data_IF_167903289273
#
_entry.id   IF_167903289273
#
_cell.length_a   1.000
_cell.length_b   1.000
_cell.length_c   1.000
_cell.angle_alpha   90.00
_cell.angle_beta   90.00
_cell.angle_gamma   90.00
#
_symmetry.space_group_name_H-M   'P 1'
#
loop_
_entity.id
_entity.type
_entity.pdbx_description
1 polymer ?
#
# COMPACT_ATOMS: atom_id res chain seq x y z
N UNK A 1 30.61 -39.88 -10.20
CA UNK A 1 29.45 -39.93 -10.64
C UNK A 1 29.12 -38.91 -9.97
N UNK A 2 28.89 -37.85 -9.52
CA UNK A 2 28.31 -37.12 -8.84
C UNK A 2 27.92 -35.55 -9.74
N UNK A 3 29.05 -34.80 -10.71
CA UNK A 3 29.20 -33.82 -10.98
C UNK A 3 28.55 -33.97 -12.51
N UNK A 4 28.81 -35.25 -13.29
CA UNK A 4 28.42 -35.51 -14.29
C UNK A 4 26.14 -35.42 -14.15
N UNK A 5 25.91 -35.56 -13.37
CA UNK A 5 24.72 -35.67 -12.88
C UNK A 5 24.17 -34.60 -12.60
N UNK A 6 24.74 -33.45 -12.04
CA UNK A 6 24.41 -32.44 -11.45
C UNK A 6 24.24 -31.98 -12.91
N UNK A 7 25.73 -31.66 -14.03
CA UNK A 7 25.46 -30.76 -15.36
C UNK A 7 24.25 -31.08 -16.49
N UNK A 8 23.65 -32.62 -16.14
CA UNK A 8 22.78 -33.03 -16.92
C UNK A 8 21.18 -32.23 -16.38
N UNK A 9 21.26 -32.35 -15.37
CA UNK A 9 19.81 -31.80 -14.60
C UNK A 9 19.91 -30.71 -14.68
N UNK A 10 20.68 -29.17 -14.78
CA UNK A 10 20.89 -28.24 -15.25
C UNK A 10 20.43 -27.69 -16.91
N UNK A 11 21.16 -29.03 -17.65
CA UNK A 11 20.93 -28.28 -19.15
C UNK A 11 19.50 -29.06 -19.58
N UNK A 12 18.73 -29.94 -18.48
CA UNK A 12 17.46 -30.29 -18.70
C UNK A 12 16.22 -29.07 -18.61
N UNK A 13 16.98 -28.40 -17.37
CA UNK A 13 15.84 -28.09 -16.92
C UNK A 13 16.00 -26.03 -17.89
N UNK A 14 17.20 -25.79 -18.85
CA UNK A 14 17.38 -24.77 -19.39
C UNK A 14 16.80 -25.01 -20.68
N UNK A 15 17.09 -26.68 -21.59
CA UNK A 15 16.17 -26.69 -22.37
C UNK A 15 14.50 -26.85 -22.46
N UNK A 16 14.28 -27.34 -21.44
CA UNK A 16 12.87 -26.96 -21.03
C UNK A 16 12.64 -25.31 -21.24
N UNK A 17 13.03 -24.56 -20.37
CA UNK A 17 12.56 -23.32 -20.11
C UNK A 17 12.45 -22.58 -21.29
N UNK A 18 13.94 -23.16 -22.10
CA UNK A 18 14.14 -21.99 -23.52
C UNK A 18 12.98 -22.79 -24.65
N UNK A 19 12.12 -24.10 -25.16
CA UNK A 19 11.29 -24.48 -25.28
C UNK A 19 9.61 -23.64 -25.14
N UNK A 20 9.86 -23.80 -23.76
CA UNK A 20 8.74 -22.97 -23.11
C UNK A 20 8.36 -21.52 -23.30
N UNK A 21 9.60 -20.80 -23.69
CA UNK A 21 9.91 -19.53 -24.08
C UNK A 21 9.13 -19.46 -25.45
N UNK A 22 9.63 -20.41 -26.25
CA UNK A 22 9.20 -20.55 -27.56
C UNK A 22 8.36 -20.91 -28.25
N UNK A 23 7.72 -21.52 -27.17
CA UNK A 23 6.10 -22.09 -27.82
C UNK A 23 5.07 -20.22 -27.16
N UNK A 24 5.51 -19.55 -25.70
CA UNK A 24 4.68 -18.36 -25.63
C UNK A 24 4.96 -17.52 -26.46
N UNK A 25 6.29 -17.06 -27.45
CA UNK A 25 6.40 -16.52 -28.11
C UNK A 25 5.86 -16.88 -29.54
N UNK A 26 5.32 -17.76 -29.73
CA UNK A 26 4.77 -18.56 -30.83
C UNK A 26 3.57 -18.19 -30.65
N UNK A 27 2.28 -18.60 -29.68
CA UNK A 27 1.34 -18.70 -29.28
C UNK A 27 1.01 -17.35 -29.38
N UNK A 28 1.91 -15.91 -28.49
CA UNK A 28 1.51 -14.53 -28.72
C UNK A 28 1.50 -14.12 -30.40
N UNK A 29 2.50 -14.65 -31.06
CA UNK A 29 2.48 -14.31 -32.94
C UNK A 29 1.15 -14.63 -33.78
N UNK A 30 1.15 -15.75 -33.19
CA UNK A 30 -0.04 -15.95 -33.63
C UNK A 30 -1.35 -15.76 -33.22
N UNK A 31 -1.87 -15.22 -32.02
CA UNK A 31 -2.81 -14.69 -31.58
C UNK A 31 -2.85 -13.15 -32.28
N UNK A 32 -1.45 -12.50 -32.40
CA UNK A 32 -1.72 -11.56 -32.70
C UNK A 32 -1.77 -11.42 -34.14
N UNK A 33 -1.67 -12.43 -35.21
CA UNK A 33 -1.54 -12.38 -36.31
C UNK A 33 -3.09 -12.80 -37.23
N UNK A 34 -3.85 -13.66 -36.17
CA UNK A 34 -4.70 -14.59 -36.78
C UNK A 34 -5.81 -14.37 -35.95
N UNK A 35 -6.28 -13.71 -34.57
CA UNK A 35 -7.43 -13.93 -33.76
C UNK A 35 -8.06 -12.39 -34.54
N UNK A 36 -9.42 -12.94 -34.53
CA UNK A 36 -10.47 -12.40 -35.29
C UNK A 36 -10.87 -10.55 -34.47
N UNK A 37 -10.64 -10.57 -33.64
CA UNK A 37 -10.21 -9.17 -33.24
C UNK A 37 -8.76 -8.37 -32.82
N UNK A 38 -8.52 -6.88 -32.85
CA UNK A 38 -7.08 -6.61 -32.72
C UNK A 38 -6.96 -7.26 -31.05
N UNK A 39 -5.80 -7.71 -31.12
CA UNK A 39 -5.30 -7.99 -29.58
C UNK A 39 -4.12 -7.23 -29.37
N UNK A 40 -4.34 -6.56 -28.27
CA UNK A 40 -2.95 -5.65 -27.51
C UNK A 40 -1.98 -7.05 -26.67
N UNK A 41 -0.83 -6.95 -27.33
CA UNK A 41 0.22 -7.54 -26.81
C UNK A 41 0.72 -7.55 -25.06
N UNK A 42 0.51 -6.49 -24.93
CA UNK A 42 1.30 -6.25 -23.55
C UNK A 42 -0.37 -6.66 -23.09
N UNK A 43 -1.31 -6.51 -22.71
CA UNK A 43 -2.21 -7.08 -22.44
C UNK A 43 -1.99 -8.69 -21.93
N UNK A 44 -1.61 -9.27 -23.69
CA UNK A 44 -1.58 -11.02 -23.67
C UNK A 44 -0.42 -11.00 -22.85
N UNK A 45 0.88 -9.90 -22.59
CA UNK A 45 1.89 -10.28 -21.88
C UNK A 45 1.43 -10.36 -20.10
N UNK A 46 0.46 -9.33 -19.26
CA UNK A 46 0.07 -9.27 -18.70
C UNK A 46 -0.58 -10.51 -18.06
N UNK A 47 -1.51 -11.03 -18.54
CA UNK A 47 -2.13 -12.03 -18.69
C UNK A 47 -1.48 -13.62 -18.52
N UNK A 48 -0.11 -13.83 -19.29
CA UNK A 48 0.73 -15.24 -19.12
C UNK A 48 1.18 -15.04 -17.75
N UNK A 49 1.54 -13.10 -17.84
CA UNK A 49 2.43 -13.42 -16.08
C UNK A 49 1.92 -14.11 -15.11
N UNK A 50 0.65 -12.87 -15.32
CA UNK A 50 -0.36 -13.16 -13.81
C UNK A 50 -0.84 -14.65 -14.15
N UNK A 51 -0.56 -15.56 -14.58
CA UNK A 51 -0.90 -16.96 -14.95
C UNK A 51 -0.30 -18.03 -14.49
N UNK A 52 1.33 -17.35 -14.63
CA UNK A 52 2.50 -18.11 -14.90
C UNK A 52 2.50 -17.72 -12.99
N UNK A 53 2.01 -17.52 -12.01
CA UNK A 53 1.91 -17.12 -10.69
C UNK A 53 0.87 -17.38 -10.42
N UNK A 54 -0.14 -17.66 -10.49
CA UNK A 54 -2.05 -17.98 -10.16
C UNK A 54 -1.70 -19.00 -8.81
N UNK A 55 -0.76 -20.54 -9.69
CA UNK A 55 -0.93 -21.65 -9.17
C UNK A 55 0.08 -21.33 -8.04
N UNK A 56 0.92 -20.83 -7.11
CA UNK A 56 2.17 -20.23 -6.53
C UNK A 56 1.86 -20.11 -5.07
N UNK A 57 1.27 -19.35 -4.71
CA UNK A 57 0.96 -19.04 -3.33
C UNK A 57 0.30 -17.60 -3.62
N UNK A 58 -0.79 -17.46 -2.45
CA UNK A 58 -1.67 -15.75 -2.26
C UNK A 58 -0.76 -14.33 -1.98
N UNK A 59 0.23 -15.00 -1.99
CA UNK A 59 1.36 -13.51 -1.92
C UNK A 59 2.31 -13.18 -2.98
N UNK A 60 2.42 -14.55 -3.86
CA UNK A 60 3.24 -14.04 -5.40
C UNK A 60 2.54 -13.25 -6.10
N UNK A 61 2.48 -11.99 -6.47
CA UNK A 61 1.52 -11.59 -7.49
C UNK A 61 2.29 -10.76 -8.25
N UNK A 62 1.83 -10.92 -9.60
CA UNK A 62 2.52 -10.29 -10.73
C UNK A 62 1.71 -8.77 -10.82
N UNK A 63 2.15 -7.51 -10.88
CA UNK A 63 2.18 -5.99 -10.42
C UNK A 63 2.75 -5.63 -11.90
N UNK A 64 1.22 -5.27 -12.73
CA UNK A 64 2.03 -4.31 -14.30
C UNK A 64 2.18 -3.01 -13.76
N UNK A 65 2.53 -2.36 -14.89
CA UNK A 65 3.02 -0.77 -14.73
C UNK A 65 1.58 -0.21 -14.07
N UNK A 66 0.84 -0.22 -15.00
CA UNK A 66 -0.49 0.54 -14.03
C UNK A 66 -0.53 0.09 -12.51
N UNK A 67 -0.45 -1.04 -11.77
CA UNK A 67 -0.46 -1.17 -10.11
C UNK A 67 0.58 -0.75 -9.87
N UNK A 68 1.73 -0.15 -10.45
CA UNK A 68 2.95 0.38 -9.76
C UNK A 68 2.65 1.58 -8.78
N UNK A 69 1.38 2.18 -8.80
CA UNK A 69 1.12 3.46 -8.20
C UNK A 69 0.75 2.66 -7.07
N UNK A 70 -0.08 1.64 -6.80
CA UNK A 70 -0.89 1.11 -5.89
C UNK A 70 0.11 0.56 -4.72
N UNK A 71 1.42 0.02 -5.37
CA UNK A 71 2.05 -0.77 -5.11
C UNK A 71 2.83 0.19 -4.01
N UNK A 72 3.58 1.63 -4.68
CA UNK A 72 4.14 2.71 -4.11
C UNK A 72 3.43 3.12 -3.32
N UNK A 73 2.09 3.40 -3.34
CA UNK A 73 1.18 3.97 -1.71
C UNK A 73 1.39 2.49 -0.62
N UNK A 74 0.91 1.13 -0.97
CA UNK A 74 1.44 0.29 0.22
C UNK A 74 3.04 0.11 1.04
N UNK A 75 4.15 0.47 0.12
CA UNK A 75 4.99 0.60 0.64
C UNK A 75 6.16 2.02 1.25
N UNK A 76 5.50 2.99 0.63
CA UNK A 76 6.17 3.72 0.77
C UNK A 76 4.40 5.06 2.02
N UNK A 77 3.38 4.60 1.43
CA UNK A 77 2.36 5.47 2.25
C UNK A 77 2.17 6.66 1.19
N UNK A 78 2.80 6.84 0.23
CA UNK A 78 2.73 8.15 -0.45
C UNK A 78 1.90 7.45 -2.03
N UNK A 79 1.18 8.49 -2.56
CA UNK A 79 0.32 8.74 -3.74
C UNK A 79 0.79 10.29 -4.64
N UNK A 80 0.51 10.37 -5.42
CA UNK A 80 -0.03 11.44 -6.62
C UNK A 80 -1.35 11.53 -6.47
N UNK A 81 -1.86 12.85 -6.22
CA UNK A 81 -3.07 13.05 -6.36
C UNK A 81 -3.89 14.37 -5.33
N UNK A 82 -5.24 14.35 -4.93
CA UNK A 82 -5.67 15.53 -4.20
C UNK A 82 -5.56 15.20 -2.54
N UNK A 83 -5.30 14.14 -2.28
CA UNK A 83 -5.48 13.98 -0.66
C UNK A 83 -6.86 13.61 -0.19
N UNK A 84 -7.84 12.83 -0.95
CA UNK A 84 -8.89 12.36 0.38
C UNK A 84 -9.19 10.87 -0.10
N UNK A 85 -9.72 10.66 1.12
CA UNK A 85 -10.41 9.26 1.41
C UNK A 85 -11.27 9.00 -0.15
N UNK A 86 -11.77 8.12 -0.13
CA UNK A 86 -13.20 8.20 -1.24
C UNK A 86 -13.90 6.67 -0.99
N UNK A 87 -15.59 7.09 -0.87
CA UNK A 87 -16.62 5.55 -0.72
C UNK A 87 -17.83 5.65 -1.80
N UNK A 88 -17.97 4.79 -2.32
CA UNK A 88 -18.98 3.99 -2.84
C UNK A 88 -20.36 4.25 -2.47
N UNK A 89 -21.01 5.26 -2.59
CA UNK A 89 -22.45 5.37 -1.82
C UNK A 89 -23.44 5.37 -2.93
N UNK A 90 -24.61 5.10 -3.28
CA UNK A 90 -25.52 4.82 -4.37
C UNK A 90 -24.77 4.88 -5.69
N UNK A 91 -25.12 5.38 -6.90
CA UNK A 91 -25.06 5.56 -7.95
C UNK A 91 -23.78 6.69 -7.91
N UNK A 92 -22.82 7.06 -6.88
CA UNK A 92 -21.80 8.38 -6.92
C UNK A 92 -20.81 7.35 -5.94
N UNK A 93 -20.17 8.21 -6.23
CA UNK A 93 -18.57 8.05 -5.27
C UNK A 93 -18.70 9.63 -4.62
N UNK A 94 -18.49 8.98 -3.25
CA UNK A 94 -17.71 10.77 -2.29
C UNK A 94 -16.84 10.41 -1.41
N UNK A 95 -16.78 11.60 -1.03
CA UNK A 95 -15.18 11.91 -0.22
C UNK A 95 -16.05 11.74 1.40
N UNK A 96 -15.08 10.21 1.46
CA UNK A 96 -15.22 10.45 3.00
C UNK A 96 -15.00 10.62 3.92
N UNK A 97 -13.14 11.19 3.51
CA UNK A 97 -12.31 12.60 4.65
C UNK A 97 -11.54 12.66 3.79
N UNK A 98 -11.41 14.11 3.18
CA UNK A 98 -10.24 14.90 3.06
C UNK A 98 -9.06 14.79 4.20
N UNK A 99 -7.82 14.50 3.85
CA UNK A 99 -6.39 14.91 4.63
C UNK A 99 -6.21 16.35 4.87
N UNK A 100 -6.17 16.67 6.35
CA UNK A 100 -5.66 18.37 6.24
C UNK A 100 -4.68 18.29 6.01
N UNK A 101 -4.63 19.58 5.60
CA UNK A 101 -3.91 20.59 4.76
C UNK A 101 -3.37 19.92 3.36
N UNK A 102 -4.42 18.52 2.69
CA UNK A 102 -4.43 18.09 1.58
C UNK A 102 -5.07 19.14 0.29
N UNK A 103 -4.47 19.27 -0.87
CA UNK A 103 -4.75 19.65 -1.85
C UNK A 103 -6.97 19.75 -1.72
N UNK A 104 -7.04 18.78 -1.52
CA UNK A 104 -9.19 18.60 -1.19
C UNK A 104 -9.40 19.23 -0.55
N UNK A 105 -8.47 19.31 0.40
CA UNK A 105 -8.65 20.33 2.10
C UNK A 105 -8.62 21.91 1.94
N UNK A 106 -7.38 21.81 1.32
CA UNK A 106 -7.31 23.23 0.66
C UNK A 106 -8.35 23.90 -0.20
N UNK A 107 -9.18 23.23 -1.11
CA UNK A 107 -9.83 23.51 -2.02
C UNK A 107 -11.03 23.36 -1.60
N UNK A 108 -11.29 22.93 -0.13
CA UNK A 108 -12.95 22.96 0.69
C UNK A 108 -13.91 21.97 0.42
N UNK A 109 -13.12 20.64 0.08
CA UNK A 109 -14.01 19.31 -0.16
C UNK A 109 -13.94 19.21 1.35
N UNK A 110 -15.53 18.72 1.39
CA UNK A 110 -15.84 18.64 2.52
C UNK A 110 -16.42 16.66 2.97
N UNK A 111 -16.23 15.76 4.06
CA UNK A 111 -16.68 14.70 4.19
C UNK A 111 -18.52 14.74 3.37
N UNK A 112 -18.70 14.19 2.78
CA UNK A 112 -20.13 13.37 2.61
C UNK A 112 -20.49 14.44 0.91
N UNK A 113 -19.59 14.93 0.40
CA UNK A 113 -19.58 15.44 -0.48
C UNK A 113 -19.92 14.90 -1.89
N UNK A 114 -20.52 14.75 -2.52
CA UNK A 114 -20.73 14.18 -3.61
C UNK A 114 -20.51 14.17 -4.81
N UNK A 115 -19.25 13.48 -5.48
CA UNK A 115 -18.79 13.96 -6.68
C UNK A 115 -19.07 13.68 -7.91
N UNK A 116 -20.01 14.72 -8.84
CA UNK A 116 -20.90 14.59 -9.79
C UNK A 116 -19.93 14.82 -11.04
N UNK A 117 -18.35 15.13 -11.55
CA UNK A 117 -17.85 15.23 -12.51
C UNK A 117 -16.45 15.71 -12.14
N UNK A 118 -15.57 14.92 -12.99
CA UNK A 118 -14.33 14.99 -13.05
C UNK A 118 -13.85 15.62 -14.32
N UNK A 119 -12.88 17.10 -14.42
CA UNK A 119 -12.74 17.32 -15.86
C UNK A 119 -13.60 17.14 -16.79
N UNK A 120 -14.88 17.81 -16.40
CA UNK A 120 -16.22 17.35 -16.90
C UNK A 120 -16.64 16.43 -17.17
N UNK A 121 -16.62 15.14 -17.09
CA UNK A 121 -17.09 13.74 -17.04
C UNK A 121 -17.62 13.53 -16.36
N UNK A 122 -19.34 13.12 -16.51
CA UNK A 122 -20.16 12.42 -15.34
C UNK A 122 -19.66 11.55 -14.43
N UNK A 123 -19.75 11.77 -13.65
CA UNK A 123 -18.88 10.76 -12.34
C UNK A 123 -20.37 9.91 -11.99
N UNK A 124 -21.36 9.99 -12.50
CA UNK A 124 -22.54 8.47 -12.41
C UNK A 124 -21.97 7.44 -12.40
N UNK A 125 -22.49 6.59 -11.72
CA UNK A 125 -21.87 4.98 -11.64
C UNK A 125 -20.55 4.60 -11.73
N UNK A 126 -19.62 5.85 -11.70
CA UNK A 126 -18.15 5.21 -12.15
C UNK A 126 -17.75 4.53 -10.63
N UNK A 127 -16.89 3.70 -10.34
CA UNK A 127 -16.72 2.95 -9.47
C UNK A 127 -15.48 3.66 -8.77
N UNK A 128 -15.21 3.24 -7.46
CA UNK A 128 -14.47 4.01 -6.63
C UNK A 128 -12.44 3.98 -7.50
N UNK A 129 -12.61 2.92 -7.91
CA UNK A 129 -11.44 2.92 -8.68
C UNK A 129 -11.38 3.63 -10.32
N UNK A 130 -12.27 3.63 -10.72
CA UNK A 130 -12.54 5.34 -12.27
C UNK A 130 -12.45 6.61 -11.40
N UNK A 131 -13.14 6.81 -10.43
CA UNK A 131 -12.62 7.77 -9.86
C UNK A 131 -11.97 8.22 -8.86
N UNK A 132 -11.01 6.96 -8.44
CA UNK A 132 -9.67 7.04 -7.90
C UNK A 132 -7.83 7.47 -9.21
N UNK A 133 -8.49 6.67 -10.15
CA UNK A 133 -6.80 6.93 -11.58
C UNK A 133 -7.61 8.26 -11.84
N UNK A 134 -8.65 8.83 -11.73
CA UNK A 134 -9.08 10.64 -12.26
C UNK A 134 -8.21 11.41 -11.16
N UNK A 135 -8.84 11.48 -10.07
CA UNK A 135 -7.90 12.27 -9.01
C UNK A 135 -6.39 11.86 -9.08
N UNK A 136 -6.05 10.93 -9.24
CA UNK A 136 -4.49 10.96 -9.11
C UNK A 136 -3.83 11.41 -11.05
N UNK A 137 -2.67 11.41 -10.52
CA UNK A 137 -2.02 12.07 -11.41
C UNK A 137 -0.92 12.70 -11.02
N UNK A 138 0.16 13.28 -12.02
CA UNK A 138 1.40 13.52 -12.06
C UNK A 138 1.38 15.33 -10.68
N UNK A 139 2.35 15.14 -9.72
CA UNK A 139 2.66 16.65 -8.93
C UNK A 139 2.30 17.83 -9.79
N UNK A 140 1.63 19.06 -9.69
CA UNK A 140 1.41 20.24 -9.98
C UNK A 140 0.40 20.02 -11.46
N UNK A 141 0.37 19.15 -12.03
CA UNK A 141 -0.87 18.95 -12.30
C UNK A 141 -2.50 19.33 -12.30
N UNK A 142 -3.36 19.52 -12.68
CA UNK A 142 -4.47 20.14 -11.94
C UNK A 142 -5.53 18.95 -12.81
N UNK A 143 -6.65 18.66 -11.71
CA UNK A 143 -7.93 18.41 -12.21
C UNK A 143 -8.88 19.10 -11.40
N UNK A 144 -10.09 19.42 -12.51
CA UNK A 144 -11.17 20.20 -11.82
C UNK A 144 -12.42 19.11 -11.54
N UNK A 145 -12.72 19.54 -10.31
CA UNK A 145 -13.80 18.54 -9.49
C UNK A 145 -14.71 19.20 -9.26
N UNK A 146 -15.94 18.72 -9.75
CA UNK A 146 -17.59 19.46 -9.45
C UNK A 146 -18.09 18.36 -8.22
N UNK A 147 -18.31 19.02 -7.04
CA UNK A 147 -19.50 18.21 -5.91
C UNK A 147 -20.26 18.76 -5.40
N UNK A 148 -21.16 18.08 -4.79
CA UNK A 148 -22.33 18.70 -4.30
C UNK A 148 -22.57 18.07 -3.08
N UNK A 149 -22.42 19.40 -2.20
CA UNK A 149 -22.22 19.10 -0.83
C UNK A 149 -23.73 18.64 -0.10
N UNK A 150 -23.49 18.18 1.44
CA UNK A 150 -24.71 18.11 2.08
C UNK A 150 -26.30 19.06 2.12
N UNK A 151 -25.34 20.01 1.95
CA UNK A 151 -26.86 20.99 2.07
C UNK A 151 -27.26 21.24 0.27
N UNK A 152 -26.90 20.56 -0.59
CA UNK A 152 -27.36 20.41 -2.32
C UNK A 152 -26.54 21.58 -3.13
N UNK A 153 -25.65 22.51 -2.25
CA UNK A 153 -25.01 22.95 -2.71
C UNK A 153 -23.91 22.76 -4.32
N UNK A 154 -23.30 23.33 -4.95
CA UNK A 154 -22.61 22.58 -5.98
C UNK A 154 -21.48 23.88 -5.95
N UNK A 155 -20.37 22.70 -5.93
CA UNK A 155 -18.91 23.89 -5.98
C UNK A 155 -18.00 22.78 -7.02
N UNK A 156 -17.48 24.16 -8.14
CA UNK A 156 -16.37 23.62 -8.92
C UNK A 156 -15.04 24.07 -8.22
N UNK A 157 -13.95 22.93 -7.97
CA UNK A 157 -12.64 23.29 -7.95
C UNK A 157 -11.67 23.16 -9.18
N UNK A 158 -10.54 23.59 -9.42
CA UNK A 158 -9.38 23.46 -10.08
C UNK A 158 -8.19 22.83 -8.99
N UNK A 159 -8.09 21.32 -8.40
CA UNK A 159 -7.18 20.90 -7.23
C UNK A 159 -6.17 21.04 -8.21
N UNK A 160 -4.87 21.22 -7.60
CA UNK A 160 -3.42 21.40 -8.22
C UNK A 160 -3.09 19.89 -7.21
N UNK A 161 -2.93 18.27 -7.89
CA UNK A 161 -2.10 17.38 -7.28
C UNK A 161 -0.98 17.24 -6.87
N UNK A 162 -0.62 16.85 -5.96
CA UNK A 162 0.80 16.85 -4.63
C UNK A 162 0.83 15.49 -4.92
N UNK A 163 2.13 15.56 -4.06
CA UNK A 163 2.55 14.52 -3.36
C UNK A 163 1.80 14.32 -1.88
N UNK A 164 0.98 13.18 -2.04
CA UNK A 164 -0.10 12.98 -0.53
C UNK A 164 1.04 12.14 0.59
N UNK A 165 1.59 12.25 1.40
CA UNK A 165 1.46 11.03 2.54
C UNK A 165 0.00 11.04 3.38
N UNK A 166 0.01 8.99 3.39
CA UNK A 166 -0.55 8.94 4.27
C UNK A 166 -0.15 8.57 5.75
N UNK A 167 0.22 8.98 7.23
CA UNK A 167 0.72 8.63 7.88
C UNK A 167 0.46 7.12 8.38
N UNK A 168 1.25 6.35 8.73
CA UNK A 168 1.51 4.77 9.24
C UNK A 168 1.08 5.16 10.69
N UNK A 169 0.58 6.08 11.22
CA UNK A 169 0.56 6.46 12.63
C UNK A 169 -1.07 7.82 12.80
N UNK A 170 -2.11 7.12 12.11
CA UNK A 170 -3.23 8.35 12.04
C UNK A 170 -3.39 9.06 13.19
N UNK A 171 -2.94 8.07 14.23
CA UNK A 171 -3.91 8.50 15.50
C UNK A 171 -3.25 8.27 16.78
N UNK A 172 -2.47 9.19 17.94
CA UNK A 172 -2.65 8.85 18.93
C UNK A 172 -2.93 9.75 19.87
N UNK A 173 -3.10 9.34 21.25
CA UNK A 173 -3.97 9.78 22.00
C UNK A 173 -4.33 8.86 23.52
N UNK A 174 -4.87 9.50 24.64
CA UNK A 174 -4.98 8.67 26.05
C UNK A 174 -6.34 7.95 26.15
N UNK A 175 -6.31 7.05 26.40
CA UNK A 175 -8.01 5.93 26.53
C UNK A 175 -8.41 6.07 28.19
N UNK A 176 -7.15 6.14 28.82
CA UNK A 176 -7.39 6.59 30.39
C UNK A 176 -6.50 6.93 31.41
N UNK A 177 -6.60 7.41 32.54
CA UNK A 177 -5.27 8.19 32.81
C UNK A 177 -4.07 7.51 33.00
N UNK A 178 -2.93 7.80 32.62
CA UNK A 178 -1.77 6.88 31.87
C UNK A 178 -1.88 5.93 31.74
N UNK A 179 -3.01 5.85 30.15
CA UNK A 179 -2.90 4.65 29.13
C UNK A 179 -2.91 5.16 27.93
N UNK A 180 -2.50 5.29 27.26
CA UNK A 180 -2.07 5.52 25.84
C UNK A 180 -2.26 4.73 24.81
N UNK A 181 -2.94 5.58 23.64
CA UNK A 181 -3.49 4.93 22.27
C UNK A 181 -2.58 5.17 21.54
N UNK A 182 -2.31 4.47 20.63
CA UNK A 182 -1.72 5.14 19.38
C UNK A 182 -2.17 3.88 18.45
N UNK A 183 -3.02 3.97 17.28
CA UNK A 183 -3.51 3.37 16.03
C UNK A 183 -2.43 3.30 14.79
N UNK A 184 -1.90 2.08 14.56
CA UNK A 184 -1.05 2.04 13.57
C UNK A 184 -1.41 1.05 12.23
N UNK A 185 -2.01 1.71 11.41
CA UNK A 185 -2.35 1.23 10.19
C UNK A 185 -1.92 0.87 9.03
N UNK A 186 -0.24 0.64 8.95
CA UNK A 186 0.33 0.16 7.77
C UNK A 186 1.66 1.08 8.06
N UNK A 187 2.35 -0.84 7.75
CA UNK A 187 4.10 -0.45 8.11
C UNK A 187 4.79 0.31 6.51
N UNK A 188 4.10 1.66 6.29
CA UNK A 188 4.90 2.35 5.74
C UNK A 188 6.34 3.39 6.00
N UNK A 189 7.21 3.59 4.76
CA UNK A 189 8.07 4.12 4.91
C UNK A 189 8.79 4.97 5.81
N UNK A 190 9.30 5.26 7.23
CA UNK A 190 9.05 6.51 8.36
C UNK A 190 8.28 6.19 9.42
N UNK A 191 7.19 5.31 9.32
CA UNK A 191 6.63 4.99 10.39
C UNK A 191 6.69 4.41 11.67
N UNK A 192 8.53 3.78 11.39
CA UNK A 192 8.96 3.93 13.30
C UNK A 192 8.96 5.36 13.86
N UNK A 193 9.64 6.30 12.47
CA UNK A 193 9.97 7.79 13.30
C UNK A 193 8.52 8.63 13.57
N UNK A 194 7.20 8.22 12.91
CA UNK A 194 5.90 8.87 13.00
C UNK A 194 5.44 7.57 14.80
N UNK A 195 5.68 6.91 14.92
CA UNK A 195 5.53 5.80 16.17
C UNK A 195 6.03 6.28 16.77
N UNK A 196 7.49 6.56 16.74
CA UNK A 196 8.45 7.15 17.89
C UNK A 196 7.86 8.55 18.77
N UNK A 197 7.52 9.63 17.20
CA UNK A 197 7.48 11.04 17.78
C UNK A 197 5.79 10.63 19.03
N UNK A 198 5.28 9.69 18.64
CA UNK A 198 3.47 9.86 19.12
C UNK A 198 4.18 9.37 20.76
N UNK A 199 4.97 7.85 20.91
CA UNK A 199 5.23 7.64 21.87
C UNK A 199 6.02 8.87 23.15
N UNK A 200 6.87 9.85 22.39
CA UNK A 200 7.55 11.16 22.64
C UNK A 200 6.63 11.69 23.38
N UNK A 201 5.54 12.15 22.44
CA UNK A 201 4.70 12.82 22.94
C UNK A 201 3.43 12.29 24.05
N UNK A 202 3.14 11.66 23.93
CA UNK A 202 2.32 11.45 25.14
C UNK A 202 3.00 11.36 26.49
N UNK A 203 4.37 10.66 26.37
CA UNK A 203 5.34 10.77 27.60
C UNK A 203 5.45 12.29 28.18
N UNK A 204 5.68 13.30 27.41
CA UNK A 204 5.77 15.12 27.50
C UNK A 204 4.59 15.60 27.97
N UNK A 205 3.61 15.11 27.57
CA UNK A 205 2.19 15.21 28.32
C UNK A 205 1.72 15.09 29.84
N UNK A 206 2.03 13.67 29.96
CA UNK A 206 1.89 13.52 31.28
C UNK A 206 2.53 11.73 31.23
N UNK A 207 2.69 10.98 32.60
CA UNK A 207 3.12 10.17 33.34
C UNK A 207 2.40 9.00 31.94
N UNK A 208 3.17 7.99 31.49
CA UNK A 208 2.59 6.98 30.60
C UNK A 208 2.59 5.33 31.59
N UNK A 209 1.85 5.11 31.88
CA UNK A 209 1.72 3.92 32.69
C UNK A 209 1.40 2.58 31.99
N UNK A 210 1.08 2.67 30.71
CA UNK A 210 0.46 1.44 29.86
C UNK A 210 0.17 1.95 28.45
N UNK A 211 0.32 1.34 27.57
CA UNK A 211 0.20 2.14 25.67
C UNK A 211 -0.82 0.75 25.27
N UNK A 212 -1.38 0.95 24.96
CA UNK A 212 -2.46 0.34 23.91
C UNK A 212 -1.78 0.11 22.26
N UNK A 213 -1.44 -0.36 21.36
CA UNK A 213 -1.09 -0.68 20.42
C UNK A 213 -2.28 -0.94 18.82
N UNK A 214 -3.14 -0.14 18.48
CA UNK A 214 -4.43 -0.83 17.60
C UNK A 214 -3.58 -0.95 16.45
N UNK A 215 -3.35 -2.43 16.07
CA UNK A 215 -3.15 -2.85 14.63
C UNK A 215 -4.34 -3.12 13.66
N UNK A 216 -5.66 -3.06 14.31
CA UNK A 216 -6.95 -3.84 13.46
C UNK A 216 -6.78 -3.23 12.69
N UNK A 217 -6.49 -3.82 11.48
CA UNK A 217 -7.03 -3.77 9.55
C UNK A 217 -5.81 -3.45 8.98
N UNK A 218 -4.71 -3.46 9.70
CA UNK A 218 -3.52 -3.38 9.33
C UNK A 218 -3.19 -4.42 8.30
N UNK A 219 -2.74 -3.99 6.92
CA UNK A 219 -2.45 -4.73 6.04
C UNK A 219 -0.80 -5.37 6.22
N UNK A 220 -0.42 -5.01 6.83
CA UNK A 220 1.04 -5.12 6.71
C UNK A 220 2.25 -4.10 6.40
N UNK A 221 3.28 -4.35 5.55
CA UNK A 221 4.25 -3.34 4.95
C UNK A 221 5.89 -3.67 4.76
N UNK A 222 6.49 -2.84 5.10
CA UNK A 222 7.95 -2.86 5.29
C UNK A 222 8.11 -3.90 6.47
N UNK A 223 8.82 -4.99 6.29
CA UNK A 223 9.60 -5.61 7.48
C UNK A 223 10.34 -4.80 8.40
N UNK A 224 11.41 -4.27 8.02
CA UNK A 224 12.47 -3.79 8.37
C UNK A 224 11.73 -2.45 9.30
N UNK A 225 11.02 -1.54 8.76
CA UNK A 225 10.17 -1.04 9.89
C UNK A 225 9.06 -1.63 11.06
N UNK A 226 8.54 -2.70 10.63
CA UNK A 226 8.63 -3.17 11.91
C UNK A 226 9.35 -3.94 13.06
N UNK A 227 10.41 -4.50 12.60
CA UNK A 227 11.70 -5.05 13.34
C UNK A 227 11.91 -3.32 13.92
N UNK A 228 12.49 -2.29 13.58
CA UNK A 228 12.21 -1.22 14.54
C UNK A 228 11.89 -0.68 15.51
N UNK A 229 10.38 -0.64 14.88
CA UNK A 229 9.09 -0.31 15.72
C UNK A 229 9.20 -1.90 17.24
N UNK A 230 9.43 -2.62 16.50
CA UNK A 230 9.42 -3.71 17.91
C UNK A 230 10.75 -3.26 18.94
N UNK A 231 12.10 -3.01 18.09
CA UNK A 231 13.37 -2.58 19.09
C UNK A 231 12.82 -1.28 19.78
N UNK A 232 11.56 -0.96 20.06
CA UNK A 232 10.87 -0.11 21.10
C UNK A 232 11.08 -0.43 22.49
N UNK A 233 10.68 -1.83 22.27
CA UNK A 233 10.15 -2.53 23.23
C UNK A 233 10.57 -3.69 23.85
N UNK A 234 11.46 -4.43 23.27
CA UNK A 234 12.41 -4.97 23.74
C UNK A 234 13.70 -5.11 22.97
N UNK A 235 14.87 -5.93 24.51
CA UNK A 235 16.06 -5.60 24.53
C UNK A 235 16.74 -5.95 23.00
N UNK A 236 17.95 -4.82 22.61
CA UNK A 236 18.75 -4.69 21.65
C UNK A 236 19.26 -6.19 21.32
N UNK A 237 19.38 -7.37 19.98
CA UNK A 237 19.79 -8.22 19.65
C UNK A 237 19.13 -8.95 19.76
N UNK A 238 17.58 -9.23 19.97
CA UNK A 238 16.31 -9.68 20.25
C UNK A 238 16.37 -9.79 18.72
N UNK A 239 16.15 -11.97 18.21
CA UNK A 239 15.51 -12.02 17.19
C UNK A 239 13.85 -11.89 17.40
N UNK A 240 13.59 -11.37 16.06
CA UNK A 240 12.03 -10.90 16.22
C UNK A 240 11.62 -11.62 14.63
N UNK A 241 12.24 -11.91 13.64
CA UNK A 241 11.83 -12.72 12.26
C UNK A 241 13.22 -13.10 11.54
N UNK A 242 12.27 -14.59 10.78
CA UNK A 242 13.61 -15.03 10.20
C UNK A 242 13.01 -15.05 9.09
N UNK A 243 13.31 -14.82 7.99
CA UNK A 243 13.18 -15.19 6.84
C UNK A 243 13.73 -16.69 5.77
N UNK A 244 13.18 -17.52 5.45
CA UNK A 244 14.19 -18.53 4.73
C UNK A 244 13.22 -18.88 2.94
N UNK A 245 14.46 -18.80 2.28
CA UNK A 245 14.07 -19.49 0.71
C UNK A 245 14.28 -20.95 0.42
N UNK A 246 14.28 -21.49 -0.85
CA UNK A 246 14.23 -23.00 -1.02
C UNK A 246 15.92 -22.68 -0.68
N UNK A 247 17.11 -22.22 -0.74
CA UNK A 247 18.64 -22.18 -0.25
C UNK A 247 18.89 -22.19 1.05
N UNK A 248 20.08 -23.18 1.52
CA UNK A 248 19.73 -22.79 3.25
C UNK A 248 20.62 -21.34 3.14
N UNK A 249 20.88 -20.83 2.07
CA UNK A 249 21.78 -19.04 2.12
C UNK A 249 20.84 -18.30 1.99
N UNK A 250 19.77 -18.76 1.83
CA UNK A 250 18.27 -17.35 1.68
C UNK A 250 18.00 -17.00 2.95
N UNK A 251 18.34 -18.07 4.43
CA UNK A 251 18.11 -17.83 5.41
C UNK A 251 18.27 -16.11 6.07
N UNK A 252 17.54 -15.42 6.39
CA UNK A 252 18.05 -14.19 6.72
C UNK A 252 17.02 -14.04 8.55
N UNK A 253 17.94 -13.85 9.02
CA UNK A 253 17.47 -13.46 10.75
C UNK A 253 17.33 -11.69 10.94
N UNK A 254 16.24 -11.30 11.65
CA UNK A 254 16.17 -10.03 11.55
C UNK A 254 15.99 -9.64 13.14
N UNK A 255 17.02 -8.72 13.69
CA UNK A 255 17.24 -8.30 15.13
C UNK A 255 17.00 -6.88 15.41
N UNK A 256 16.79 -6.65 16.75
CA UNK A 256 16.42 -5.16 16.83
C UNK A 256 17.94 -5.06 17.08
N UNK A 257 18.04 -3.63 16.29
CA UNK A 257 19.22 -2.82 16.62
C UNK A 257 19.77 -1.54 17.75
N UNK A 258 18.27 -1.50 18.56
CA UNK A 258 18.32 -0.29 19.21
C UNK A 258 17.93 -0.95 20.47
N UNK A 259 18.07 0.37 21.85
CA UNK A 259 18.04 0.17 23.22
C UNK A 259 16.73 0.44 23.15
N UNK A 260 15.80 -0.54 23.72
CA UNK A 260 14.30 -0.18 24.17
C UNK A 260 14.08 1.04 25.32
N UNK A 261 13.12 1.93 24.22
CA UNK A 261 12.56 3.10 25.41
C UNK A 261 11.30 2.84 26.17
N UNK A 262 10.89 1.80 25.96
CA UNK A 262 9.38 1.24 26.79
C UNK A 262 9.60 -0.18 27.14
N UNK A 263 10.62 -0.61 27.55
CA UNK A 263 10.83 -2.38 27.73
C UNK A 263 9.78 -2.54 29.08
N UNK A 264 9.44 -2.06 30.19
CA UNK A 264 8.72 -2.28 31.29
C UNK A 264 7.31 -2.15 31.09
N UNK A 265 7.10 -1.32 29.94
CA UNK A 265 5.72 -0.63 30.36
C UNK A 265 5.08 -1.52 29.66
N UNK A 266 3.43 -1.79 30.74
CA UNK A 266 2.33 -2.72 30.37
C UNK A 266 1.86 -2.44 28.53
N UNK A 267 1.80 -3.01 27.90
CA UNK A 267 1.97 -3.02 26.19
C UNK A 267 0.23 -4.01 26.20
N UNK A 268 -0.83 -3.84 25.58
CA UNK A 268 -1.48 -4.57 24.92
C UNK A 268 -1.65 -4.30 23.43
N UNK A 269 -1.52 -5.02 22.69
CA UNK A 269 -1.79 -5.32 20.73
C UNK A 269 -3.51 -5.66 20.90
N UNK A 270 -3.77 -4.87 19.98
CA UNK A 270 -5.30 -5.37 19.30
C UNK A 270 -5.12 -5.72 17.84
N UNK A 271 -5.64 -6.46 17.70
CA UNK A 271 -5.57 -7.16 16.07
C UNK A 271 -6.90 -7.63 16.22
N UNK A 272 -7.15 -7.98 14.40
CA UNK A 272 -8.41 -8.71 13.86
C UNK A 272 -8.12 -9.71 12.72
#
# INVERSE_FOLDING_TARGET
ASAAALLTFAARNDFGLGRNMEITVNMMRELSLNYVDPVDPDRLMEGAAAGMVSDLDPYTEYIPEEGMQDFELLTTGKYDGIGALIRQKDDYVRIAQPYQGSPADKAGLKIGDKILSIDGKDAKGFTTEQVSSRLKGEPGSKVKVTVEHLDGTQQTAAIRRERIAIPGVPYAGWVADGIGYIRHSDFTEGCYEEMRAAIERLRTEKPLKGLVLDYRSNGGGIMQEAVKILGMFVPKGTEVVSTKGRSEDSKQVFRTDTEPILADLPLTVLIN
#
